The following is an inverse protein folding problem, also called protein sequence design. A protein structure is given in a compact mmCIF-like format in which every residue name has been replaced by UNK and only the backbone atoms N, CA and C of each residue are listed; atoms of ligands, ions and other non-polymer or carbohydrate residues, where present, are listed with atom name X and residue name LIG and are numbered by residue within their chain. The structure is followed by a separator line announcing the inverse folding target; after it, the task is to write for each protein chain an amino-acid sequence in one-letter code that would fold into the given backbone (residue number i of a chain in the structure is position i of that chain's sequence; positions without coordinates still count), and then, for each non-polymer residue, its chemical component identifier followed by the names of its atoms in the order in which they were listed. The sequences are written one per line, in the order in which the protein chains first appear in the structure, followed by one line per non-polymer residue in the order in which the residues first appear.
data_IF_682823340963
#
_entry.id   IF_682823340963
#
_cell.length_a   1.000
_cell.length_b   1.000
_cell.length_c   1.000
_cell.angle_alpha   90.00
_cell.angle_beta   90.00
_cell.angle_gamma   90.00
#
_symmetry.space_group_name_H-M   'P 1'
#
loop_
_entity.id
_entity.type
_entity.pdbx_description
1 polymer ?
#
# COMPACT_ATOMS: atom_id res chain seq x y z
N UNK A 1 27.04 -3.56 -0.52
CA UNK A 1 26.52 -3.27 -1.85
C UNK A 1 25.10 -2.20 -1.87
N UNK A 2 24.94 -1.76 -3.30
CA UNK A 2 24.10 -0.50 -3.13
C UNK A 2 22.58 -1.23 -2.68
N UNK A 3 22.37 -2.36 -3.08
CA UNK A 3 20.99 -2.73 -2.37
C UNK A 3 20.58 -3.30 -1.03
N UNK A 4 22.06 -3.65 -0.22
CA UNK A 4 21.77 -3.52 1.10
C UNK A 4 21.73 -2.11 1.85
N UNK A 5 22.49 -1.25 1.55
CA UNK A 5 22.48 0.28 1.65
C UNK A 5 20.79 0.94 1.32
N UNK A 6 19.97 0.56 0.27
CA UNK A 6 19.39 0.78 0.20
C UNK A 6 18.12 0.11 0.68
N UNK A 7 17.84 -1.04 1.15
CA UNK A 7 17.02 -1.63 2.23
C UNK A 7 17.59 -1.33 3.79
N UNK A 8 18.37 -1.20 3.86
CA UNK A 8 19.14 -0.64 5.09
C UNK A 8 18.21 1.09 5.35
N UNK A 9 18.58 1.70 5.04
CA UNK A 9 17.86 3.58 4.41
C UNK A 9 16.90 3.27 4.09
N UNK A 10 16.04 2.69 3.39
CA UNK A 10 14.83 2.97 2.67
C UNK A 10 15.18 3.79 1.44
N UNK A 11 13.96 4.25 0.96
CA UNK A 11 14.39 5.45 0.06
C UNK A 11 14.69 6.73 0.93
N UNK A 12 15.81 7.06 0.87
CA UNK A 12 16.20 8.79 1.25
C UNK A 12 16.54 9.65 0.30
N UNK A 13 16.42 10.72 0.15
CA UNK A 13 15.82 11.42 -0.93
C UNK A 13 15.86 12.90 -0.58
N UNK A 14 15.26 13.00 0.74
CA UNK A 14 15.25 14.41 1.41
C UNK A 14 16.32 15.04 1.97
N UNK A 15 16.94 15.66 0.98
CA UNK A 15 18.45 16.29 2.48
C UNK A 15 17.76 18.01 2.56
N UNK A 16 18.23 18.29 4.06
CA UNK A 16 17.65 19.17 3.99
C UNK A 16 19.04 20.59 3.63
N UNK A 17 19.31 21.77 4.42
CA UNK A 17 19.97 22.65 3.98
C UNK A 17 21.31 22.66 4.83
N UNK A 18 20.73 21.50 6.29
CA UNK A 18 22.24 21.63 6.86
C UNK A 18 22.36 19.90 6.06
N UNK A 19 22.68 19.32 5.24
CA UNK A 19 22.82 18.33 4.70
C UNK A 19 22.47 17.27 5.34
N UNK A 20 21.62 17.02 6.27
CA UNK A 20 21.04 15.63 7.01
C UNK A 20 20.20 15.47 5.53
N UNK A 21 19.76 14.15 5.73
CA UNK A 21 19.38 13.11 4.71
C UNK A 21 18.21 12.59 5.65
N UNK A 22 16.54 12.59 5.22
CA UNK A 22 16.03 11.59 6.31
C UNK A 22 14.98 11.15 4.86
N UNK A 23 14.33 10.10 5.46
CA UNK A 23 13.65 8.88 4.42
C UNK A 23 12.70 9.42 4.13
N UNK A 24 12.05 9.58 2.68
CA UNK A 24 10.95 10.06 2.38
C UNK A 24 9.31 10.14 3.15
N UNK A 25 9.00 9.25 3.48
CA UNK A 25 7.96 8.49 4.25
C UNK A 25 7.66 9.23 5.48
N UNK A 26 9.01 9.62 5.96
CA UNK A 26 9.07 10.18 7.49
C UNK A 26 9.09 11.74 6.95
N UNK A 27 10.01 11.96 6.12
CA UNK A 27 9.32 13.52 6.08
C UNK A 27 7.99 14.02 5.27
N UNK A 28 7.71 13.30 4.31
CA UNK A 28 6.07 13.30 3.81
C UNK A 28 5.03 13.58 5.14
N UNK A 29 5.46 12.41 6.23
CA UNK A 29 4.57 12.38 7.06
C UNK A 29 4.74 13.40 8.47
N UNK A 30 6.12 13.86 8.53
CA UNK A 30 6.16 15.20 9.19
C UNK A 30 5.44 16.23 8.00
N UNK A 31 5.46 16.24 7.17
CA UNK A 31 4.88 17.72 6.37
C UNK A 31 3.68 17.47 6.51
N UNK A 32 2.67 16.90 6.11
CA UNK A 32 1.26 16.27 5.90
C UNK A 32 1.08 16.78 7.67
N UNK A 33 1.37 16.12 8.91
CA UNK A 33 1.29 17.06 10.05
C UNK A 33 1.40 18.13 10.24
N UNK A 34 2.34 18.66 9.86
CA UNK A 34 2.96 20.17 9.85
C UNK A 34 1.68 20.73 8.93
N UNK A 35 1.44 20.66 7.68
CA UNK A 35 0.64 21.39 6.96
C UNK A 35 -1.03 21.64 7.59
N UNK A 36 -1.76 20.27 8.17
CA UNK A 36 -3.17 20.34 8.88
C UNK A 36 -2.73 20.69 10.47
N UNK A 37 -1.69 20.84 10.72
CA UNK A 37 -1.57 21.59 12.24
C UNK A 37 -1.63 23.20 11.63
N UNK A 38 -1.03 23.66 11.05
CA UNK A 38 -1.11 24.75 10.39
C UNK A 38 -2.41 25.21 9.81
N UNK A 39 -3.35 24.59 9.26
CA UNK A 39 -4.76 24.67 8.50
C UNK A 39 -5.71 24.83 9.86
N UNK A 40 -5.17 24.22 10.63
CA UNK A 40 -6.76 23.67 12.03
C UNK A 40 -6.51 24.85 12.40
N UNK A 41 -4.76 25.39 12.96
CA UNK A 41 -4.63 27.28 13.52
C UNK A 41 -5.28 28.01 13.37
N UNK A 42 -4.90 28.00 12.21
CA UNK A 42 -5.29 28.89 10.44
C UNK A 42 -7.08 29.56 10.83
N UNK A 43 -7.75 28.10 10.89
CA UNK A 43 -9.15 28.27 10.81
C UNK A 43 -9.87 28.98 12.04
N UNK A 44 -8.99 28.10 13.41
CA UNK A 44 -9.62 28.57 14.54
C UNK A 44 -9.45 29.84 14.97
N UNK A 45 -8.11 30.58 14.60
CA UNK A 45 -7.94 31.81 14.36
C UNK A 45 -8.89 32.65 13.70
N UNK A 46 -9.14 32.53 12.50
CA UNK A 46 -10.53 33.26 11.66
C UNK A 46 -11.53 33.17 13.05
N UNK A 47 -11.80 31.88 13.55
CA UNK A 47 -13.46 31.87 14.01
C UNK A 47 -12.75 32.83 15.72
N UNK A 48 -11.57 32.57 16.35
CA UNK A 48 -11.37 34.11 16.85
C UNK A 48 -11.59 35.17 16.72
N UNK A 49 -10.52 35.83 15.76
CA UNK A 49 -11.27 36.78 15.26
C UNK A 49 -12.82 37.89 15.08
N UNK A 50 -13.20 36.63 14.50
CA UNK A 50 -14.83 36.80 14.35
C UNK A 50 -15.23 37.45 15.79
N UNK A 51 -14.79 36.59 16.90
CA UNK A 51 -15.68 36.25 18.12
C UNK A 51 -14.46 37.60 19.16
N UNK A 52 -13.82 38.52 18.69
CA UNK A 52 -13.47 39.71 19.38
C UNK A 52 -11.96 38.94 19.96
N UNK A 53 -11.48 38.00 20.07
CA UNK A 53 -10.83 36.89 20.81
C UNK A 53 -9.31 37.23 20.47
N UNK A 54 -8.06 37.35 21.04
CA UNK A 54 -6.95 36.98 20.51
C UNK A 54 -5.92 36.69 21.22
N UNK A 55 -6.07 35.78 22.12
CA UNK A 55 -5.66 35.44 23.33
C UNK A 55 -6.13 33.98 23.14
N UNK A 56 -4.97 32.85 23.31
CA UNK A 56 -4.84 31.36 23.15
C UNK A 56 -4.26 30.52 23.99
N UNK A 57 -4.37 29.59 25.02
CA UNK A 57 -4.21 29.01 25.89
C UNK A 57 -3.05 28.19 25.20
N UNK A 58 -1.87 27.64 25.30
CA UNK A 58 -1.05 26.66 24.73
C UNK A 58 -1.26 25.46 25.67
N UNK A 59 -1.90 24.09 24.82
CA UNK A 59 -2.23 22.88 25.67
C UNK A 59 -0.72 22.46 26.20
N UNK A 60 -1.06 21.74 27.10
CA UNK A 60 0.19 20.89 28.29
C UNK A 60 -0.25 19.06 28.04
N UNK A 61 1.52 18.48 28.09
CA UNK A 61 1.33 17.55 27.45
C UNK A 61 2.50 17.30 28.26
N UNK A 62 2.83 15.38 28.62
CA UNK A 62 3.59 14.87 29.75
C UNK A 62 4.89 14.30 28.59
N UNK A 63 5.09 14.22 27.51
CA UNK A 63 6.27 14.47 26.67
C UNK A 63 6.90 15.49 25.81
N UNK A 64 6.61 17.06 26.16
CA UNK A 64 6.95 17.43 25.32
C UNK A 64 8.67 18.03 24.95
N UNK A 65 8.47 18.50 23.66
CA UNK A 65 10.19 18.57 23.83
C UNK A 65 11.19 19.18 24.27
N UNK A 66 12.14 19.57 24.54
CA UNK A 66 12.97 20.84 25.29
C UNK A 66 12.95 22.15 24.64
N UNK A 67 12.38 22.60 23.53
CA UNK A 67 12.45 23.51 22.89
C UNK A 67 11.05 23.80 22.89
N UNK A 68 9.54 23.36 23.10
CA UNK A 68 8.43 23.66 23.24
C UNK A 68 8.11 23.64 24.64
N UNK A 69 9.20 22.73 25.99
CA UNK A 69 8.55 22.89 27.23
C UNK A 69 8.52 24.07 27.74
N UNK A 70 9.32 25.48 27.82
CA UNK A 70 8.94 26.59 28.11
C UNK A 70 7.83 27.49 27.72
N UNK A 71 7.09 26.95 26.54
CA UNK A 71 6.28 27.68 26.11
C UNK A 71 4.95 27.05 26.76
N UNK A 72 4.71 25.74 27.35
CA UNK A 72 3.45 24.69 27.47
C UNK A 72 2.72 25.60 28.71
N UNK A 73 1.23 25.36 28.67
CA UNK A 73 0.41 25.83 30.01
C UNK A 73 0.50 27.06 30.12
N UNK A 74 0.59 28.57 29.01
CA UNK A 74 0.91 29.45 29.41
C UNK A 74 -0.28 30.40 28.06
N UNK A 75 -0.87 31.06 28.27
CA UNK A 75 -1.74 32.46 27.56
C UNK A 75 -0.44 33.42 27.13
N UNK A 76 -1.30 33.32 25.38
CA UNK A 76 -0.52 34.16 24.50
C UNK A 76 -1.11 35.15 24.19
N UNK A 77 -0.85 35.91 23.11
CA UNK A 77 -1.78 36.97 21.88
C UNK A 77 -1.13 36.03 20.83
N UNK A 78 -2.19 35.48 20.37
CA UNK A 78 -2.04 34.92 18.78
C UNK A 78 -2.02 36.03 17.76
N UNK A 79 -0.88 36.51 17.53
CA UNK A 79 -0.46 37.52 16.60
C UNK A 79 0.41 36.55 15.55
N UNK A 80 -0.02 35.38 15.38
CA UNK A 80 1.50 34.22 14.48
C UNK A 80 -0.46 33.84 13.72
N UNK A 81 -1.10 33.69 13.87
CA UNK A 81 -2.26 33.17 12.72
C UNK A 81 -3.73 33.37 13.02
N UNK A 82 -3.98 34.52 14.02
CA UNK A 82 -4.86 35.38 14.28
C UNK A 82 -4.44 36.93 13.52
N UNK A 83 -5.36 38.00 13.68
CA UNK A 83 -5.53 38.90 13.91
C UNK A 83 -5.05 39.84 15.04
N UNK A 84 -4.08 40.66 15.20
CA UNK A 84 -3.64 41.22 16.10
C UNK A 84 -3.12 42.79 16.66
N UNK A 85 -3.65 43.96 16.45
CA UNK A 85 -3.08 45.18 16.53
C UNK A 85 -3.27 45.99 17.79
N UNK A 86 -2.81 45.32 18.66
CA UNK A 86 -2.62 46.34 20.00
C UNK A 86 -1.29 46.88 20.37
N UNK A 87 -1.37 47.51 21.43
CA UNK A 87 -0.11 48.27 22.09
C UNK A 87 1.32 46.79 22.33
N UNK A 88 2.27 47.06 21.81
CA UNK A 88 3.14 46.30 22.05
C UNK A 88 4.24 46.92 22.86
N UNK A 89 5.33 46.26 23.98
CA UNK A 89 6.33 46.83 24.67
C UNK A 89 7.22 45.43 24.75
N UNK A 90 7.85 45.28 24.55
CA UNK A 90 9.22 44.04 23.90
C UNK A 90 8.54 42.64 23.71
N UNK A 91 8.22 41.97 24.09
CA UNK A 91 7.79 40.85 23.78
C UNK A 91 6.23 40.01 23.90
N UNK A 92 5.97 41.62 24.87
CA UNK A 92 4.83 41.49 25.07
C UNK A 92 3.93 42.72 24.62
N UNK A 93 2.54 42.05 24.47
CA UNK A 93 1.24 43.05 23.95
C UNK A 93 0.15 43.39 25.19
N UNK A 94 -0.38 44.33 24.63
CA UNK A 94 -1.72 44.08 25.08
C UNK A 94 -2.91 43.33 24.60
N UNK A 95 -3.88 43.01 24.95
CA UNK A 95 -4.94 41.64 23.96
C UNK A 95 -6.11 43.18 24.53
N UNK A 96 -7.08 42.55 23.66
CA UNK A 96 -8.45 43.08 23.75
C UNK A 96 -9.15 43.18 24.84
N UNK A 97 -8.68 41.92 26.08
CA UNK A 97 -9.37 42.28 27.00
C UNK A 97 -8.88 42.70 27.97
N UNK A 98 -7.96 43.93 27.71
CA UNK A 98 -7.16 44.90 28.60
C UNK A 98 -5.79 44.49 29.21
N UNK A 99 -5.51 43.05 29.23
CA UNK A 99 -4.11 42.46 30.13
C UNK A 99 -3.16 42.12 29.42
N UNK A 100 -2.33 42.30 29.62
CA UNK A 100 -0.72 41.85 28.75
C UNK A 100 -0.15 41.09 28.92
N UNK A 101 0.10 40.36 27.79
CA UNK A 101 0.39 38.69 27.51
C UNK A 101 1.80 38.64 26.87
N UNK A 102 2.46 37.88 26.57
CA UNK A 102 3.51 37.21 25.48
C UNK A 102 3.04 36.96 24.26
N UNK A 103 4.00 37.47 23.30
CA UNK A 103 3.12 37.10 21.84
C UNK A 103 3.25 36.04 21.36
N UNK A 104 2.40 35.54 20.78
CA UNK A 104 2.62 34.04 20.26
C UNK A 104 3.97 34.01 19.45
N UNK A 105 4.33 34.55 18.36
CA UNK A 105 5.15 34.75 17.85
C UNK A 105 6.43 34.42 18.14
N UNK A 106 7.00 34.97 19.67
CA UNK A 106 8.14 35.02 20.25
C UNK A 106 8.01 33.56 20.83
N UNK A 107 7.43 32.66 21.61
CA UNK A 107 7.34 31.00 21.67
C UNK A 107 7.50 30.30 20.44
N UNK A 108 7.03 31.03 19.02
CA UNK A 108 6.84 30.16 17.63
C UNK A 108 8.49 30.42 17.34
N UNK A 109 9.10 31.36 17.52
CA UNK A 109 10.38 31.80 16.86
C UNK A 109 11.13 31.09 17.88
N UNK A 110 11.34 30.95 19.10
CA UNK A 110 12.28 30.05 20.12
C UNK A 110 11.82 28.65 20.01
N UNK A 111 10.80 28.34 19.14
CA UNK A 111 10.82 27.07 18.80
C UNK A 111 9.45 26.16 19.38
N UNK A 112 8.58 26.97 19.69
CA UNK A 112 6.70 26.40 19.89
C UNK A 112 7.01 25.91 18.14
N UNK A 113 6.11 24.60 18.20
CA UNK A 113 5.25 24.83 16.71
C UNK A 113 6.46 24.23 15.68
N UNK A 114 7.30 23.60 16.21
CA UNK A 114 8.53 22.63 16.03
C UNK A 114 7.84 21.53 14.67
N UNK A 115 8.73 21.25 13.97
CA UNK A 115 7.69 19.77 13.18
C UNK A 115 8.15 18.71 13.73
N UNK A 116 6.48 18.14 13.62
CA UNK A 116 6.67 16.89 14.70
C UNK A 116 5.78 17.31 16.00
N UNK A 117 5.86 18.90 16.28
CA UNK A 117 4.67 18.83 17.59
C UNK A 117 3.88 18.49 17.79
N UNK A 118 3.61 18.49 18.90
CA UNK A 118 2.08 18.17 19.36
C UNK A 118 0.56 19.07 19.98
N UNK A 119 1.80 20.38 20.13
CA UNK A 119 1.04 21.26 20.68
C UNK A 119 -0.31 21.90 19.99
N UNK A 120 -2.10 21.97 20.99
CA UNK A 120 -2.84 22.57 20.09
C UNK A 120 -2.63 23.94 20.83
N UNK A 121 -3.85 24.76 20.40
CA UNK A 121 -4.13 26.14 20.96
C UNK A 121 -5.76 25.90 21.65
N UNK A 122 -5.79 26.60 22.60
CA UNK A 122 -7.33 26.55 23.26
C UNK A 122 -7.70 28.20 22.96
N UNK A 123 -8.68 28.40 23.05
CA UNK A 123 -9.37 30.22 22.88
C UNK A 123 -9.06 30.08 24.86
N UNK A 124 -8.73 31.39 24.61
CA UNK A 124 -8.93 31.79 26.10
C UNK A 124 -9.42 33.03 26.34
N UNK A 125 -10.54 33.14 27.31
CA UNK A 125 -10.86 34.04 27.52
C UNK A 125 -10.85 34.40 29.16
N UNK A 126 -10.33 35.54 29.44
CA UNK A 126 -10.34 36.09 30.45
C UNK A 126 -11.71 36.70 31.32
N UNK A 127 -11.44 35.93 32.96
CA UNK A 127 -12.49 35.70 33.99
C UNK A 127 -13.92 34.31 33.75
N UNK A 128 -13.41 33.63 32.24
CA UNK A 128 -13.68 32.45 31.84
C UNK A 128 -13.30 31.24 31.92
N UNK A 129 -12.05 31.42 31.12
CA UNK A 129 -11.20 30.06 31.36
C UNK A 129 -10.63 30.26 32.88
N UNK A 130 -10.05 28.82 33.08
CA UNK A 130 -9.61 28.18 34.03
C UNK A 130 -7.88 27.97 33.37
N UNK A 131 -7.08 28.37 34.21
CA UNK A 131 -5.59 27.67 33.94
C UNK A 131 -5.28 26.52 34.59
N UNK A 132 -4.94 25.80 34.02
CA UNK A 132 -4.54 24.52 34.09
C UNK A 132 -2.90 24.17 35.09
N UNK A 133 -3.23 23.53 35.91
CA UNK A 133 -2.14 23.22 37.11
C UNK A 133 -0.41 23.02 36.17
N UNK A 134 0.61 23.72 36.51
CA UNK A 134 1.53 23.50 35.74
C UNK A 134 2.00 22.36 35.99
N UNK A 135 2.17 21.63 34.98
CA UNK A 135 2.78 19.83 35.17
C UNK A 135 4.93 20.04 35.40
N UNK A 136 4.89 18.78 36.33
CA UNK A 136 6.09 18.50 36.27
C UNK A 136 7.01 18.42 35.22
N UNK A 137 7.93 19.50 34.87
CA UNK A 137 8.71 19.98 33.93
C UNK A 137 10.26 18.75 33.46
N UNK A 138 10.72 17.91 34.76
CA UNK A 138 11.41 16.86 35.17
C UNK A 138 11.11 15.64 34.73
N UNK A 139 10.23 15.06 35.34
CA UNK A 139 9.45 14.33 34.71
C UNK A 139 8.87 14.46 33.13
N UNK A 140 8.50 15.21 32.87
CA UNK A 140 8.02 15.55 31.23
C UNK A 140 9.39 15.19 30.75
N UNK A 141 11.06 15.74 30.60
CA UNK A 141 11.94 15.39 29.84
C UNK A 141 12.28 13.96 30.22
N UNK A 142 11.74 13.51 30.96
CA UNK A 142 11.90 12.28 31.61
C UNK A 142 11.63 11.14 30.59
N UNK A 143 9.99 11.51 30.32
CA UNK A 143 9.19 10.87 29.75
C UNK A 143 9.62 11.23 28.12
N UNK A 144 10.09 12.23 27.90
CA UNK A 144 10.51 12.33 26.25
C UNK A 144 11.56 12.10 26.11
N UNK A 145 12.16 11.69 26.67
CA UNK A 145 13.67 10.43 26.61
C UNK A 145 13.70 9.19 26.27
N UNK A 146 12.38 8.61 27.33
CA UNK A 146 11.91 7.36 26.88
C UNK A 146 11.12 7.06 25.68
N UNK A 147 10.44 8.04 25.27
CA UNK A 147 9.59 8.36 23.76
C UNK A 147 10.81 7.94 22.82
N UNK A 148 11.80 9.48 22.91
CA UNK A 148 12.65 9.11 22.01
C UNK A 148 13.82 7.43 21.46
N UNK A 149 13.61 6.64 22.98
CA UNK A 149 14.58 5.75 23.31
C UNK A 149 13.57 4.94 22.26
N UNK A 150 12.09 4.88 22.86
CA UNK A 150 11.30 3.86 22.06
C UNK A 150 10.96 4.24 20.48
N UNK A 151 11.09 5.45 20.03
CA UNK A 151 10.81 5.98 18.29
C UNK A 151 12.94 4.92 17.42
N UNK A 152 13.43 5.33 18.51
CA UNK A 152 14.96 4.33 18.19
C UNK A 152 14.61 2.88 17.91
N UNK A 153 13.95 2.10 18.70
CA UNK A 153 13.86 1.09 19.26
C UNK A 153 12.67 0.05 17.48
N UNK A 154 11.82 1.04 17.01
CA UNK A 154 10.69 1.15 16.05
C UNK A 154 11.47 1.33 15.07
N UNK A 155 12.44 2.08 14.85
CA UNK A 155 12.84 1.67 13.60
C UNK A 155 14.26 1.34 13.25
N UNK A 156 14.68 0.96 14.39
CA UNK A 156 15.20 -0.71 14.52
C UNK A 156 14.23 -1.67 14.12
N UNK A 157 13.35 -1.90 14.08
CA UNK A 157 12.07 -3.26 13.95
C UNK A 157 12.09 -2.87 12.57
N UNK A 158 11.63 -1.83 11.82
CA UNK A 158 11.22 -1.18 10.54
C UNK A 158 12.55 -1.62 10.06
N UNK A 159 13.59 -1.58 10.39
CA UNK A 159 14.79 -1.40 9.73
C UNK A 159 15.01 -3.29 9.41
N UNK A 160 15.36 -3.93 10.40
CA UNK A 160 15.16 -5.69 10.04
C UNK A 160 13.87 -5.95 9.20
N UNK A 161 12.27 -5.77 9.19
CA UNK A 161 11.55 -6.10 8.17
C UNK A 161 11.68 -5.49 6.85
N UNK A 162 12.32 -4.14 6.93
CA UNK A 162 12.74 -4.02 5.52
C UNK A 162 13.88 -5.23 4.51
N UNK A 163 14.78 -5.27 5.67
CA UNK A 163 16.05 -6.50 5.21
C UNK A 163 15.56 -7.69 4.85
N UNK A 164 14.31 -8.44 5.72
CA UNK A 164 13.70 -9.91 5.69
C UNK A 164 13.17 -9.28 4.55
N UNK A 165 12.29 -8.84 3.90
CA UNK A 165 11.83 -8.68 2.82
C UNK A 165 12.44 -8.19 1.52
N UNK A 166 13.57 -7.87 1.61
CA UNK A 166 14.38 -7.50 0.41
C UNK A 166 15.57 -8.98 0.43
N UNK A 167 15.87 -9.42 1.24
CA UNK A 167 16.75 -10.54 0.76
C UNK A 167 16.09 -11.78 -0.21
N UNK A 168 16.91 -12.02 -0.82
CA UNK A 168 16.94 -13.00 -2.13
C UNK A 168 17.27 -14.20 -1.14
N UNK A 169 17.83 -14.49 -0.89
CA UNK A 169 18.58 -15.28 -0.55
C UNK A 169 17.97 -16.09 1.27
N UNK A 170 17.52 -17.13 0.86
CA UNK A 170 17.13 -17.69 1.67
C UNK A 170 17.78 -17.52 3.79
N UNK A 171 18.88 -17.79 3.21
CA UNK A 171 19.81 -17.29 5.11
C UNK A 171 19.94 -16.09 4.86
N UNK A 172 19.91 -15.62 4.48
CA UNK A 172 19.83 -14.21 4.19
C UNK A 172 18.25 -13.42 5.30
N UNK A 173 17.19 -14.11 4.18
CA UNK A 173 15.75 -13.85 4.93
C UNK A 173 15.80 -14.56 6.39
N UNK A 174 16.52 -15.68 6.85
CA UNK A 174 16.63 -15.92 8.27
C UNK A 174 16.90 -15.27 9.00
N UNK A 175 18.76 -15.16 8.72
CA UNK A 175 18.95 -14.14 9.80
C UNK A 175 18.65 -12.76 9.83
N UNK A 176 18.12 -12.05 9.06
CA UNK A 176 17.30 -10.62 8.88
C UNK A 176 15.75 -11.17 10.05
N UNK A 177 14.87 -12.18 10.10
CA UNK A 177 13.90 -12.52 10.56
C UNK A 177 14.59 -12.89 11.87
N UNK A 178 15.23 -13.15 12.39
CA UNK A 178 15.87 -13.31 13.52
C UNK A 178 16.40 -11.93 14.43
N UNK A 179 17.12 -11.15 13.76
CA UNK A 179 17.19 -10.03 14.32
C UNK A 179 16.05 -9.11 14.31
N UNK A 180 14.75 -9.07 13.27
CA UNK A 180 13.85 -9.17 13.69
C UNK A 180 12.99 -8.88 14.69
N UNK A 181 12.95 -10.51 15.21
CA UNK A 181 12.25 -11.01 15.92
C UNK A 181 13.33 -10.23 17.65
N UNK A 182 14.62 -10.40 17.45
CA UNK A 182 15.62 -9.82 18.40
C UNK A 182 14.90 -8.27 19.02
N UNK A 183 14.82 -7.18 17.90
CA UNK A 183 14.47 -6.10 18.02
C UNK A 183 13.21 -6.14 18.33
N UNK A 184 12.13 -6.79 18.10
CA UNK A 184 10.94 -6.77 18.81
C UNK A 184 10.28 -7.37 19.75
N UNK A 185 11.65 -8.02 20.39
CA UNK A 185 11.72 -8.45 21.70
C UNK A 185 12.51 -6.89 22.92
N UNK A 186 13.53 -6.76 21.95
CA UNK A 186 14.01 -5.52 22.83
C UNK A 186 12.69 -4.68 23.05
N UNK A 187 12.32 -3.73 21.82
CA UNK A 187 11.48 -3.21 21.76
C UNK A 187 10.25 -3.06 23.09
N UNK A 188 9.53 -4.93 22.61
CA UNK A 188 8.57 -5.24 23.88
C UNK A 188 8.91 -4.53 25.48
N UNK A 189 10.21 -5.43 25.58
CA UNK A 189 10.75 -5.62 27.08
C UNK A 189 10.75 -4.14 27.48
N UNK A 190 11.29 -3.33 26.63
CA UNK A 190 11.57 -1.77 27.11
C UNK A 190 9.86 -0.91 27.28
N UNK A 191 8.90 -0.78 26.55
CA UNK A 191 7.97 -0.86 26.53
C UNK A 191 7.46 -1.35 28.06
N UNK A 192 7.33 -2.75 28.19
CA UNK A 192 6.75 -3.43 29.22
C UNK A 192 7.85 -2.32 30.58
N UNK A 193 8.97 -2.46 30.70
CA UNK A 193 9.68 -1.85 31.76
C UNK A 193 9.22 -0.16 31.96
N UNK A 194 8.50 0.62 31.49
CA UNK A 194 7.96 1.69 31.13
C UNK A 194 6.53 2.10 30.99
N UNK A 195 5.73 0.64 31.41
CA UNK A 195 4.35 1.02 30.61
C UNK A 195 3.52 1.88 31.23
N UNK A 196 3.77 2.66 32.37
CA UNK A 196 3.09 3.48 33.13
C UNK A 196 3.05 5.20 31.95
N UNK A 197 3.73 4.83 31.26
CA UNK A 197 4.19 6.08 29.93
C UNK A 197 4.29 5.38 28.61
N UNK A 198 4.81 4.66 28.48
CA UNK A 198 4.69 3.95 27.22
C UNK A 198 4.03 2.98 26.31
N UNK A 199 3.80 2.95 25.01
CA UNK A 199 2.46 2.42 24.61
C UNK A 199 2.85 1.80 23.47
N UNK A 200 3.04 0.24 23.01
CA UNK A 200 3.19 -0.30 21.39
C UNK A 200 2.15 0.37 20.99
N UNK A 201 2.87 0.51 19.25
CA UNK A 201 2.17 0.86 18.49
C UNK A 201 2.31 0.33 17.27
N UNK A 202 1.29 -0.82 16.57
CA UNK A 202 1.80 -1.66 15.85
C UNK A 202 1.87 -1.11 14.46
N UNK A 203 0.97 -0.29 14.10
CA UNK A 203 1.01 0.62 12.50
C UNK A 203 2.50 1.54 12.71
N UNK A 204 3.08 1.91 13.80
CA UNK A 204 4.37 2.53 13.29
C UNK A 204 5.30 1.35 12.54
N UNK A 205 5.19 0.09 13.23
CA UNK A 205 6.35 -0.51 12.78
C UNK A 205 6.27 -1.53 11.44
N UNK A 206 5.30 -0.86 11.17
CA UNK A 206 4.71 -1.22 9.37
C UNK A 206 5.54 -0.69 8.52
N UNK A 207 6.10 -1.73 7.38
CA UNK A 207 6.67 -1.52 6.11
C UNK A 207 6.18 -1.85 5.07
N UNK A 208 5.55 -0.82 4.95
CA UNK A 208 5.11 -0.84 2.92
C UNK A 208 6.42 -1.31 1.64
N UNK A 209 6.35 -2.45 1.82
CA UNK A 209 6.78 -3.18 0.44
C UNK A 209 5.78 -3.51 -0.35
N UNK A 210 6.29 -3.61 -1.71
CA UNK A 210 5.59 -4.27 -3.08
C UNK A 210 4.83 -5.90 -2.36
N UNK A 211 3.61 -6.19 -2.66
CA UNK A 211 3.39 -7.40 -2.29
C UNK A 211 4.25 -8.45 -2.40
N UNK A 212 4.81 -9.33 -2.14
CA UNK A 212 5.67 -10.57 -2.04
C UNK A 212 4.61 -11.55 -2.99
N UNK A 213 5.32 -11.95 -4.09
CA UNK A 213 4.40 -13.23 -4.34
C UNK A 213 4.21 -13.65 -4.13
N UNK A 214 4.88 -14.22 -2.81
CA UNK A 214 4.33 -15.46 -1.70
C UNK A 214 2.83 -15.12 -1.16
N UNK A 215 3.10 -13.81 -0.46
CA UNK A 215 1.38 -12.99 0.07
C UNK A 215 0.12 -12.98 -1.24
N UNK A 216 0.30 -12.79 -2.19
CA UNK A 216 -0.80 -13.29 -3.34
C UNK A 216 -0.85 -14.63 -3.45
N UNK A 217 -0.09 -15.34 -3.54
CA UNK A 217 -0.08 -16.90 -3.76
C UNK A 217 -0.80 -17.27 -2.77
N UNK A 218 -0.35 -17.12 -1.76
CA UNK A 218 -1.05 -17.49 -0.23
C UNK A 218 -2.64 -17.29 0.01
N UNK A 219 -2.82 -15.71 -0.30
CA UNK A 219 -4.64 -15.27 -0.55
C UNK A 219 -5.45 -16.06 -1.70
N UNK A 220 -4.39 -16.13 -2.74
CA UNK A 220 -5.23 -17.19 -3.71
C UNK A 220 -5.80 -18.13 -3.46
N UNK A 221 -4.51 -18.89 -2.59
CA UNK A 221 -4.85 -20.34 -2.01
C UNK A 221 -5.68 -20.55 -1.24
N UNK A 222 -5.79 -19.50 0.00
CA UNK A 222 -6.88 -19.46 1.11
C UNK A 222 -8.23 -19.73 0.00
N UNK A 223 -8.52 -18.43 -0.84
CA UNK A 223 -9.65 -18.41 -1.95
C UNK A 223 -9.90 -19.60 -2.13
N UNK A 224 -9.24 -20.12 -3.17
CA UNK A 224 -9.90 -21.77 -3.90
C UNK A 224 -10.31 -22.86 -2.43
N UNK A 225 -9.16 -22.56 -1.50
CA UNK A 225 -9.75 -23.90 -0.02
C UNK A 225 -10.94 -23.64 0.35
N UNK A 226 -11.35 -22.60 0.40
CA UNK A 226 -13.15 -22.27 0.93
C UNK A 226 -13.90 -22.11 0.47
N UNK A 227 -13.93 -22.11 -0.82
CA UNK A 227 -15.28 -23.19 -1.82
C UNK A 227 -15.72 -24.05 -1.39
N UNK A 228 -17.09 -24.16 -1.49
CA UNK A 228 -17.34 -25.84 -1.47
C UNK A 228 -16.81 -26.77 -2.07
N UNK A 229 -16.78 -27.98 -1.67
CA UNK A 229 -15.92 -28.95 -2.07
C UNK A 229 -16.51 -29.62 -3.36
N UNK A 230 -17.77 -29.28 -4.02
CA UNK A 230 -18.07 -29.71 -4.96
C UNK A 230 -17.76 -28.64 -6.45
N UNK A 231 -17.75 -27.51 -6.04
CA UNK A 231 -16.78 -26.36 -6.46
C UNK A 231 -15.16 -26.83 -6.75
N UNK A 232 -15.20 -27.34 -5.59
CA UNK A 232 -13.30 -27.39 -5.46
C UNK A 232 -12.84 -28.99 -6.45
N UNK A 233 -14.27 -29.61 -6.45
CA UNK A 233 -13.92 -30.98 -7.03
C UNK A 233 -14.12 -30.47 -8.79
N UNK A 234 -15.05 -29.22 -9.28
CA UNK A 234 -15.01 -29.11 -10.56
C UNK A 234 -14.40 -28.39 -11.44
N UNK A 235 -13.55 -27.55 -10.52
CA UNK A 235 -12.44 -26.84 -10.81
C UNK A 235 -11.01 -28.02 -10.65
N UNK A 236 -11.00 -29.28 -10.35
CA UNK A 236 -9.77 -30.19 -10.44
C UNK A 236 -10.52 -30.78 -11.62
N UNK A 237 -11.51 -31.64 -11.84
CA UNK A 237 -11.99 -31.85 -13.03
C UNK A 237 -11.76 -31.38 -14.44
N UNK A 238 -11.89 -29.94 -14.52
CA UNK A 238 -11.37 -28.98 -15.15
C UNK A 238 -10.44 -28.94 -15.80
N UNK A 239 -9.02 -29.04 -14.50
CA UNK A 239 -7.57 -29.31 -15.23
C UNK A 239 -7.35 -30.55 -15.94
N UNK A 240 -7.78 -31.53 -15.65
CA UNK A 240 -7.85 -32.82 -16.09
C UNK A 240 -8.54 -32.79 -17.87
N UNK A 241 -9.32 -33.76 -17.70
CA UNK A 241 -9.64 -34.07 -18.77
C UNK A 241 -10.74 -33.35 -19.57
N UNK A 242 -11.68 -32.34 -18.77
CA UNK A 242 -12.34 -31.55 -19.82
C UNK A 242 -12.64 -30.55 -19.76
N UNK A 243 -11.37 -29.84 -19.88
CA UNK A 243 -10.98 -28.34 -20.22
C UNK A 243 -11.31 -28.62 -21.80
N UNK A 244 -10.67 -29.28 -22.50
CA UNK A 244 -10.42 -29.66 -24.31
C UNK A 244 -12.44 -29.61 -24.20
N UNK A 245 -12.91 -30.43 -23.83
CA UNK A 245 -14.34 -30.55 -24.41
C UNK A 245 -15.63 -29.50 -24.01
N UNK A 246 -15.62 -28.98 -22.80
CA UNK A 246 -16.30 -27.50 -22.14
C UNK A 246 -15.52 -26.18 -23.03
N UNK A 247 -14.12 -26.26 -23.48
CA UNK A 247 -13.71 -24.83 -24.23
C UNK A 247 -14.30 -25.31 -25.20
N UNK A 248 -14.60 -26.17 -26.38
CA UNK A 248 -14.97 -26.56 -27.66
C UNK A 248 -16.35 -26.40 -27.53
N UNK A 249 -17.07 -27.02 -26.89
CA UNK A 249 -18.41 -26.46 -26.57
C UNK A 249 -18.89 -25.04 -26.50
N UNK A 250 -18.33 -24.43 -25.22
CA UNK A 250 -18.38 -23.01 -25.83
C UNK A 250 -18.02 -22.07 -26.76
N UNK A 251 -17.11 -22.93 -27.06
CA UNK A 251 -16.54 -22.07 -28.86
C UNK A 251 -17.07 -21.98 -29.75
N UNK A 252 -18.70 -23.24 -29.65
CA UNK A 252 -19.67 -23.39 -30.73
C UNK A 252 -18.93 -24.84 -31.45
N UNK A 253 -17.59 -25.62 -31.49
CA UNK A 253 -17.23 -26.37 -32.06
C UNK A 253 -17.81 -27.62 -31.72
N UNK A 254 -18.57 -27.92 -30.76
CA UNK A 254 -19.50 -29.00 -30.25
C UNK A 254 -20.85 -28.90 -29.93
N UNK A 255 -21.65 -29.07 -30.16
CA UNK A 255 -23.17 -29.26 -29.20
C UNK A 255 -23.08 -29.13 -27.64
N UNK A 256 -23.22 -28.32 -26.92
CA UNK A 256 -23.29 -28.06 -25.53
C UNK A 256 -24.41 -29.71 -25.50
N UNK A 257 -23.99 -30.47 -24.50
CA UNK A 257 -24.88 -31.23 -23.80
C UNK A 257 -25.27 -30.80 -22.26
N UNK A 258 -26.10 -31.48 -21.29
CA UNK A 258 -27.04 -31.04 -20.27
C UNK A 258 -25.46 -31.36 -19.34
N UNK A 259 -24.92 -32.59 -19.47
CA UNK A 259 -23.88 -32.28 -18.64
C UNK A 259 -23.07 -31.15 -18.63
N UNK A 260 -22.22 -30.86 -20.15
CA UNK A 260 -21.78 -29.78 -20.22
C UNK A 260 -22.03 -28.53 -19.53
N UNK A 261 -23.79 -28.30 -19.90
CA UNK A 261 -23.77 -26.74 -18.97
C UNK A 261 -23.83 -27.01 -17.19
N UNK A 262 -24.23 -28.19 -16.81
CA UNK A 262 -24.10 -28.25 -15.20
C UNK A 262 -22.36 -28.54 -15.15
N UNK A 263 -21.71 -28.42 -15.73
CA UNK A 263 -20.09 -28.09 -15.43
C UNK A 263 -19.86 -26.79 -15.82
N UNK A 264 -20.31 -25.96 -16.91
CA UNK A 264 -20.28 -25.07 -16.90
C UNK A 264 -20.68 -23.81 -15.46
N UNK A 265 -21.84 -24.27 -15.43
CA UNK A 265 -22.50 -23.74 -14.35
C UNK A 265 -21.76 -23.71 -12.89
N UNK A 266 -21.32 -25.14 -12.61
CA UNK A 266 -20.24 -25.31 -11.65
C UNK A 266 -18.89 -24.42 -11.40
N UNK A 267 -17.97 -23.86 -12.83
CA UNK A 267 -17.23 -23.71 -12.78
C UNK A 267 -17.71 -21.81 -12.99
N UNK A 268 -18.37 -21.30 -13.27
CA UNK A 268 -19.12 -20.30 -13.31
C UNK A 268 -18.95 -19.60 -11.78
N UNK A 269 -20.18 -20.50 -10.89
CA UNK A 269 -19.98 -20.53 -9.61
C UNK A 269 -18.42 -20.41 -8.92
N UNK A 270 -17.87 -21.30 -9.21
CA UNK A 270 -16.41 -21.09 -8.83
C UNK A 270 -15.35 -19.98 -8.89
N UNK A 271 -15.28 -19.64 -9.92
CA UNK A 271 -14.66 -18.46 -10.22
C UNK A 271 -15.15 -17.07 -9.76
N UNK A 272 -16.73 -16.88 -10.03
CA UNK A 272 -17.50 -15.66 -9.49
C UNK A 272 -16.55 -14.79 -8.71
N UNK A 273 -16.87 -15.99 -7.20
CA UNK A 273 -16.52 -15.27 -5.81
C UNK A 273 -14.90 -15.14 -5.96
N UNK A 274 -13.68 -15.62 -6.99
CA UNK A 274 -12.39 -15.40 -6.80
C UNK A 274 -11.81 -14.02 -7.28
N UNK A 275 -11.54 -13.46 -6.50
CA UNK A 275 -10.64 -12.17 -6.95
C UNK A 275 -9.23 -11.79 -6.47
N UNK A 276 -8.92 -11.47 -7.83
CA UNK A 276 -7.18 -10.65 -7.67
C UNK A 276 -6.71 -10.21 -6.73
N UNK A 277 -5.90 -10.89 -5.97
CA UNK A 277 -5.80 -9.10 -4.89
C UNK A 277 -4.91 -8.27 -4.56
N UNK A 278 -3.79 -7.87 -5.79
CA UNK A 278 -3.09 -7.06 -6.42
C UNK A 278 -2.67 -7.16 -7.88
N UNK A 279 -2.12 -6.51 -8.72
CA UNK A 279 -2.30 -6.43 -9.89
C UNK A 279 -0.90 -7.81 -10.15
N UNK A 280 -1.04 -8.49 -10.79
CA UNK A 280 -0.61 -9.66 -11.31
C UNK A 280 -0.20 -9.68 -13.22
N UNK A 281 0.70 -10.55 -13.33
CA UNK A 281 1.02 -11.08 -14.99
C UNK A 281 0.61 -12.59 -14.72
N UNK A 282 0.39 -12.67 -15.82
CA UNK A 282 -0.20 -14.07 -16.10
C UNK A 282 0.08 -14.12 -17.30
N UNK A 283 1.00 -15.58 -17.85
CA UNK A 283 1.57 -16.02 -18.47
C UNK A 283 0.49 -17.35 -19.47
N UNK A 284 -0.16 -17.53 -21.00
CA UNK A 284 -0.32 -18.23 -21.57
C UNK A 284 0.56 -18.48 -22.97
N UNK A 285 0.75 -19.83 -23.20
CA UNK A 285 1.39 -20.33 -24.31
C UNK A 285 0.39 -21.29 -25.32
N UNK A 286 0.01 -20.67 -26.29
CA UNK A 286 -0.78 -21.45 -27.27
C UNK A 286 -0.28 -21.44 -28.37
N UNK A 287 -1.03 -21.62 -29.52
CA UNK A 287 -0.90 -21.26 -31.07
C UNK A 287 -2.04 -20.14 -31.29
N UNK A 288 -1.80 -19.38 -32.75
CA UNK A 288 -2.17 -18.45 -33.18
C UNK A 288 -4.01 -18.36 -33.68
N UNK A 289 -4.06 -19.72 -34.04
CA UNK A 289 -6.05 -20.02 -33.97
C UNK A 289 -6.78 -20.10 -32.61
N UNK A 290 -6.24 -20.10 -31.52
CA UNK A 290 -6.65 -20.16 -30.54
C UNK A 290 -6.85 -18.57 -29.40
N UNK A 291 -6.01 -17.45 -30.23
CA UNK A 291 -6.17 -16.12 -30.42
C UNK A 291 -6.80 -15.78 -31.13
N UNK A 292 -8.35 -14.94 -30.53
CA UNK A 292 -9.37 -14.78 -31.63
C UNK A 292 -9.20 -13.59 -32.55
N UNK A 293 -8.41 -12.99 -31.62
CA UNK A 293 -8.23 -11.82 -33.55
C UNK A 293 -7.12 -12.15 -33.97
N UNK A 294 -6.56 -12.90 -33.61
CA UNK A 294 -5.59 -13.75 -35.20
C UNK A 294 -6.18 -14.31 -36.04
N UNK A 295 -7.21 -15.50 -35.27
CA UNK A 295 -8.15 -16.23 -35.98
C UNK A 295 -9.12 -15.98 -37.23
N UNK A 296 -9.76 -14.84 -36.32
CA UNK A 296 -10.26 -13.79 -37.55
C UNK A 296 -9.66 -13.41 -38.48
N UNK A 297 -8.44 -13.07 -38.63
CA UNK A 297 -7.63 -12.47 -39.65
C UNK A 297 -6.67 -13.20 -40.67
N UNK A 298 -6.61 -14.13 -39.98
CA UNK A 298 -6.19 -15.53 -40.55
C UNK A 298 -7.14 -16.35 -41.57
N UNK A 299 -8.47 -16.16 -41.03
CA UNK A 299 -9.13 -16.89 -42.01
C UNK A 299 -10.00 -15.60 -42.95
N UNK A 300 -9.38 -14.31 -43.39
CA UNK A 300 -9.88 -13.73 -44.23
C UNK A 300 -8.95 -13.90 -45.79
N UNK A 301 -7.98 -14.94 -45.59
CA UNK A 301 -7.12 -15.20 -46.80
C UNK A 301 -6.18 -14.56 -47.22
N UNK A 302 -5.13 -13.97 -46.16
CA UNK A 302 -3.72 -13.54 -46.64
C UNK A 302 -3.01 -12.79 -45.55
N UNK A 303 -2.94 -13.71 -44.33
CA UNK A 303 -1.89 -13.50 -43.56
C UNK A 303 -1.13 -13.94 -43.37
N UNK A 304 -0.11 -13.50 -43.41
CA UNK A 304 1.48 -13.84 -42.92
C UNK A 304 1.87 -12.97 -41.64
N UNK A 305 1.66 -13.83 -40.44
CA UNK A 305 2.29 -13.44 -38.90
C UNK A 305 3.53 -12.27 -39.38
N UNK A 306 3.95 -11.40 -39.80
CA UNK A 306 5.00 -10.51 -39.77
C UNK A 306 4.72 -9.33 -38.89
N UNK A 307 6.11 -8.53 -38.74
CA UNK A 307 5.51 -7.72 -37.56
C UNK A 307 4.45 -6.12 -37.76
N UNK A 308 4.11 -5.84 -39.46
CA UNK A 308 3.11 -5.06 -39.91
C UNK A 308 1.93 -5.66 -39.91
N UNK A 309 2.03 -6.84 -39.87
CA UNK A 309 0.55 -7.48 -39.45
C UNK A 309 0.50 -7.40 -37.64
N UNK A 310 1.44 -7.81 -37.02
CA UNK A 310 1.38 -8.11 -35.76
C UNK A 310 0.86 -6.34 -35.28
N UNK A 311 1.54 -5.40 -35.94
CA UNK A 311 1.42 -3.96 -35.26
C UNK A 311 0.17 -3.98 -35.27
N UNK A 312 -1.26 -4.16 -36.18
CA UNK A 312 -2.35 -4.06 -36.19
C UNK A 312 -3.12 -4.60 -35.47
N UNK A 313 -2.76 -5.54 -34.33
CA UNK A 313 -3.34 -6.47 -33.16
C UNK A 313 -3.57 -4.77 -32.43
N UNK A 314 -2.49 -4.02 -32.02
CA UNK A 314 -2.62 -3.11 -31.13
C UNK A 314 -3.77 -2.27 -30.96
N UNK A 315 -4.18 -2.10 -29.98
CA UNK A 315 -5.45 -1.44 -29.80
C UNK A 315 -6.42 -2.60 -29.61
N UNK A 316 -6.73 -3.90 -30.27
CA UNK A 316 -7.96 -4.66 -30.32
C UNK A 316 -8.09 -5.12 -29.21
N UNK A 317 -9.33 -5.35 -28.78
CA UNK A 317 -9.72 -6.43 -27.49
C UNK A 317 -10.33 -7.69 -27.89
N UNK A 318 -9.38 -8.92 -27.65
CA UNK A 318 -9.61 -10.17 -27.90
C UNK A 318 -10.52 -10.88 -26.67
N UNK A 319 -11.87 -11.02 -27.26
CA UNK A 319 -12.84 -11.83 -26.40
C UNK A 319 -12.72 -13.49 -26.11
N UNK A 320 -12.63 -13.78 -24.94
CA UNK A 320 -12.35 -15.39 -24.71
C UNK A 320 -14.03 -15.91 -24.79
N UNK A 321 -14.23 -16.94 -25.39
CA UNK A 321 -15.42 -17.42 -25.24
C UNK A 321 -15.48 -18.37 -24.18
N UNK A 322 -14.30 -19.35 -24.43
CA UNK A 322 -14.01 -20.42 -23.57
C UNK A 322 -13.59 -19.72 -21.78
N UNK A 323 -13.39 -20.87 -21.07
CA UNK A 323 -12.27 -20.46 -19.68
C UNK A 323 -10.92 -19.97 -20.28
N UNK A 324 -10.05 -18.92 -19.99
CA UNK A 324 -9.02 -18.80 -20.18
C UNK A 324 -8.06 -19.83 -19.04
N UNK A 325 -7.09 -20.28 -18.93
CA UNK A 325 -6.27 -21.36 -17.96
C UNK A 325 -4.82 -20.45 -18.80
N UNK A 326 -4.49 -19.71 -17.50
CA UNK A 326 -2.77 -18.67 -17.37
C UNK A 326 -2.28 -19.72 -16.57
N UNK A 327 -0.54 -18.62 -16.13
CA UNK A 327 0.30 -19.25 -15.79
C UNK A 327 0.72 -18.44 -14.25
N UNK A 328 1.02 -18.39 -13.89
CA UNK A 328 2.09 -17.30 -12.71
C UNK A 328 3.29 -17.00 -13.34
N UNK A 329 4.20 -18.07 -13.93
CA UNK A 329 5.72 -18.82 -13.93
C UNK A 329 5.00 -18.57 -15.67
N UNK A 330 6.53 -18.19 -16.68
CA UNK A 330 6.50 -18.51 -17.91
C UNK A 330 6.79 -19.83 -18.07
N UNK A 331 5.54 -20.65 -18.64
CA UNK A 331 5.75 -22.24 -19.23
C UNK A 331 6.52 -21.99 -20.64
N UNK A 332 7.19 -23.26 -20.73
CA UNK A 332 7.68 -23.45 -22.07
C UNK A 332 6.97 -24.98 -22.64
N UNK A 333 5.58 -24.63 -23.02
CA UNK A 333 4.91 -26.09 -23.80
C UNK A 333 5.48 -26.02 -25.61
N UNK A 334 5.44 -27.53 -25.97
CA UNK A 334 6.53 -27.77 -27.13
C UNK A 334 5.37 -27.76 -28.27
N UNK A 335 5.38 -27.44 -29.20
CA UNK A 335 4.56 -27.20 -30.42
C UNK A 335 3.85 -25.66 -30.15
N UNK A 336 3.91 -25.01 -29.17
CA UNK A 336 3.22 -23.90 -28.82
C UNK A 336 4.26 -22.35 -29.23
N UNK A 337 3.61 -21.76 -30.45
CA UNK A 337 4.47 -20.74 -30.79
C UNK A 337 3.72 -19.15 -30.42
N UNK A 338 2.63 -19.03 -29.85
CA UNK A 338 2.70 -18.15 -29.15
C UNK A 338 2.47 -18.03 -28.01
N UNK A 339 3.06 -16.75 -27.06
CA UNK A 339 2.94 -16.16 -26.00
C UNK A 339 2.28 -15.04 -25.26
N UNK A 340 1.24 -15.25 -24.52
CA UNK A 340 0.49 -14.29 -24.05
C UNK A 340 0.85 -13.51 -22.83
N UNK A 341 1.06 -12.50 -22.33
CA UNK A 341 2.12 -11.78 -21.39
C UNK A 341 -0.20 -11.16 -21.05
N UNK A 342 -0.36 -11.79 -19.91
CA UNK A 342 -1.40 -10.80 -19.51
C UNK A 342 -1.55 -10.17 -18.16
N UNK A 343 -1.36 -8.63 -18.15
CA UNK A 343 -1.47 -7.51 -16.64
C UNK A 343 -2.97 -8.09 -16.30
N UNK A 344 -3.39 -8.30 -15.12
CA UNK A 344 -4.16 -8.41 -14.46
C UNK A 344 -4.34 -7.55 -13.59
N UNK A 345 -5.59 -6.34 -13.72
CA UNK A 345 -5.68 -5.50 -12.54
C UNK A 345 -6.40 -5.59 -10.93
N UNK A 346 -5.91 -4.86 -10.44
CA UNK A 346 -6.02 -5.73 -8.50
C UNK A 346 -7.43 -5.47 -8.67
N UNK A 347 -8.18 -6.01 -8.22
CA UNK A 347 -10.04 -6.06 -7.85
C UNK A 347 -10.20 -7.14 -9.19
N UNK A 348 -9.66 -7.26 -10.03
CA UNK A 348 -10.34 -8.18 -10.74
C UNK A 348 -10.88 -9.55 -10.43
N UNK A 349 -12.42 -9.67 -10.89
CA UNK A 349 -13.23 -10.42 -10.43
C UNK A 349 -13.78 -11.45 -11.03
N UNK A 350 -13.23 -12.90 -11.01
CA UNK A 350 -13.89 -14.08 -12.21
C UNK A 350 -12.55 -15.30 -12.21
N UNK A 351 -11.35 -14.89 -11.15
CA UNK A 351 -10.39 -16.12 -11.42
C UNK A 351 -9.35 -16.70 -10.13
N UNK A 352 -9.57 -17.53 -10.32
CA UNK A 352 -9.16 -18.80 -9.11
C UNK A 352 -7.40 -19.19 -9.51
N UNK A 353 -6.97 -18.73 -8.43
CA UNK A 353 -5.60 -19.96 -8.07
C UNK A 353 -5.76 -21.24 -8.02
N UNK A 354 -5.71 -22.18 -8.60
CA UNK A 354 -6.31 -23.71 -9.22
C UNK A 354 -5.25 -24.61 -8.59
N UNK A 355 -3.89 -24.11 -8.62
CA UNK A 355 -2.65 -25.29 -8.69
C UNK A 355 -2.99 -25.80 -7.50
N UNK A 356 -3.39 -25.45 -5.58
CA UNK A 356 -3.78 -25.94 -4.53
C UNK A 356 -4.52 -27.53 -5.23
N UNK A 357 -6.02 -27.24 -5.91
CA UNK A 357 -6.92 -28.46 -5.81
C UNK A 357 -6.55 -28.84 -7.38
N UNK A 358 -5.38 -28.54 -8.47
CA UNK A 358 -4.81 -29.26 -9.48
C UNK A 358 -4.81 -30.56 -9.52
N UNK A 359 -4.96 -31.57 -10.13
CA UNK A 359 -4.11 -33.33 -10.25
C UNK A 359 -2.57 -32.78 -9.89
N UNK A 360 -1.90 -33.50 -9.16
CA UNK A 360 -0.48 -33.67 -8.81
C UNK A 360 0.65 -33.28 -10.15
N UNK A 361 0.36 -34.37 -11.33
CA UNK A 361 0.84 -33.63 -12.79
C UNK A 361 0.82 -32.16 -13.56
N UNK A 362 -0.23 -31.40 -12.63
CA UNK A 362 -0.69 -29.98 -13.49
C UNK A 362 -0.27 -28.77 -11.87
N UNK A 363 -0.20 -29.27 -11.32
CA UNK A 363 0.10 -28.64 -9.87
C UNK A 363 1.44 -27.29 -10.07
N UNK A 364 2.57 -27.94 -10.64
CA UNK A 364 3.88 -27.04 -11.30
C UNK A 364 3.83 -25.93 -11.91
N UNK A 365 2.21 -25.86 -12.48
CA UNK A 365 1.58 -24.92 -13.53
C UNK A 365 1.24 -23.69 -13.26
N UNK A 366 1.16 -23.60 -11.85
CA UNK A 366 0.99 -22.11 -10.83
C UNK A 366 -0.66 -21.84 -11.51
N UNK A 367 -1.29 -22.60 -11.87
CA UNK A 367 -2.39 -22.04 -12.88
C UNK A 367 -3.71 -20.89 -12.33
N UNK A 368 -3.70 -20.11 -12.78
CA UNK A 368 -4.50 -18.90 -12.72
C UNK A 368 -5.91 -19.32 -13.84
N UNK A 369 -7.32 -19.73 -13.70
CA UNK A 369 -7.89 -19.64 -14.51
C UNK A 369 -8.90 -18.63 -14.44
N UNK A 370 -9.48 -18.58 -15.62
CA UNK A 370 -10.62 -17.14 -15.79
C UNK A 370 -11.33 -17.44 -16.50
N UNK A 371 -13.08 -17.02 -15.93
CA UNK A 371 -14.28 -17.06 -16.45
C UNK A 371 -14.53 -16.78 -17.55
N UNK A 372 -15.37 -17.11 -18.06
CA UNK A 372 -15.84 -17.49 -19.42
C UNK A 372 -16.42 -15.68 -20.00
N UNK A 373 -16.20 -15.39 -21.22
CA UNK A 373 -16.40 -14.41 -21.31
C UNK A 373 -14.97 -13.35 -20.73
N UNK A 374 -13.84 -13.55 -20.86
CA UNK A 374 -12.48 -12.63 -20.39
C UNK A 374 -12.28 -12.02 -21.68
N UNK A 375 -12.10 -10.84 -21.30
CA UNK A 375 -11.34 -9.74 -22.50
C UNK A 375 -10.66 -9.34 -21.82
N UNK A 376 -9.29 -9.03 -23.06
CA UNK A 376 -8.17 -8.13 -23.17
C UNK A 376 -7.92 -7.43 -23.83
N UNK A 377 -7.29 -6.03 -23.84
CA UNK A 377 -7.12 -5.27 -24.99
C UNK A 377 -5.09 -5.54 -24.97
N UNK A 378 -4.80 -5.29 -26.43
CA UNK A 378 -3.84 -6.19 -26.86
C UNK A 378 -2.89 -4.32 -26.61
N UNK A 379 -1.58 -4.90 -26.15
CA UNK A 379 -0.85 -3.35 -25.88
C UNK A 379 0.17 -3.56 -26.56
N UNK A 380 1.00 -4.71 -26.85
CA UNK A 380 2.07 -4.79 -27.79
C UNK A 380 2.08 -6.25 -28.30
N UNK A 381 2.65 -6.52 -29.56
CA UNK A 381 2.73 -7.87 -30.10
C UNK A 381 4.60 -7.73 -30.86
N UNK A 382 5.02 -9.04 -30.87
CA UNK A 382 6.32 -8.78 -31.42
C UNK A 382 6.44 -10.61 -31.95
N UNK A 383 7.70 -10.96 -32.67
CA UNK A 383 7.85 -11.56 -33.44
C UNK A 383 8.98 -11.96 -33.32
N UNK A 384 10.31 -13.35 -32.74
CA UNK A 384 10.74 -13.75 -33.04
C UNK A 384 11.29 -14.92 -33.03
N UNK A 385 11.93 -14.70 -34.37
CA UNK A 385 11.75 -16.10 -35.35
C UNK A 385 10.14 -16.52 -35.39
N UNK A 386 10.20 -18.05 -34.85
CA UNK A 386 8.82 -18.79 -35.20
C UNK A 386 7.93 -18.12 -33.61
N UNK A 387 8.43 -17.70 -32.87
CA UNK A 387 7.65 -16.96 -31.83
C UNK A 387 6.88 -16.15 -31.66
N UNK A 388 5.66 -15.85 -31.26
CA UNK A 388 4.74 -14.72 -31.23
C UNK A 388 4.65 -14.38 -29.92
N UNK A 389 4.74 -13.11 -29.46
CA UNK A 389 4.85 -12.80 -27.88
C UNK A 389 3.39 -11.39 -28.14
N UNK A 390 2.35 -11.65 -27.55
CA UNK A 390 1.55 -10.71 -27.37
C UNK A 390 1.29 -10.34 -25.77
N UNK A 391 1.55 -9.25 -25.59
CA UNK A 391 1.69 -8.40 -24.19
C UNK A 391 -0.20 -7.67 -24.07
N UNK A 392 -1.11 -8.12 -22.96
CA UNK A 392 -2.24 -7.29 -23.21
C UNK A 392 -2.79 -7.30 -21.39
N UNK A 393 -3.27 -6.11 -21.30
CA UNK A 393 -4.19 -6.54 -20.21
C UNK A 393 -5.74 -6.92 -20.31
N UNK A 394 -5.84 -7.14 -19.34
CA UNK A 394 -7.45 -7.84 -18.76
C UNK A 394 -8.75 -6.59 -18.12
N UNK A 395 -9.60 -6.43 -18.64
CA UNK A 395 -10.34 -5.69 -19.08
C UNK A 395 -11.26 -5.79 -17.77
#
# INVERSE_FOLDING_TARGET
MATEEFLRKGIDCIEYKDGKRVNIASYVQMALRTAATRSYLQGEAKGRDELGIDTVLVSQYGACSNTCLPWQGRVYIDNVWGSWNGEREGDRGKSRDGNWYVLLSVAVKNGLFHPNCRHTLSTWISGISTMPEPMDKDKIRKTAALEQKQRKLERDVRLWKRMEAGAVDPENQKQARDHRRTAQKKLREFIVAHDDVLRRDYWREKVYTAPQKDDIIKTLTEQVKALDPSLQLALTNYTGFNATRINQALNGTIKRSETINKSIDQLDLALASGVIPEEITVYRQTIPRNVNVIRNLMNKNRFDLNESTLNKLIGLVDVQYGYLSTSLIPLNLPGRNVRLILRVPKGFVGAQYIAPIATLKYRWQEEILFKTGLRYIITKAKKEGDQITIWGIIL
#
